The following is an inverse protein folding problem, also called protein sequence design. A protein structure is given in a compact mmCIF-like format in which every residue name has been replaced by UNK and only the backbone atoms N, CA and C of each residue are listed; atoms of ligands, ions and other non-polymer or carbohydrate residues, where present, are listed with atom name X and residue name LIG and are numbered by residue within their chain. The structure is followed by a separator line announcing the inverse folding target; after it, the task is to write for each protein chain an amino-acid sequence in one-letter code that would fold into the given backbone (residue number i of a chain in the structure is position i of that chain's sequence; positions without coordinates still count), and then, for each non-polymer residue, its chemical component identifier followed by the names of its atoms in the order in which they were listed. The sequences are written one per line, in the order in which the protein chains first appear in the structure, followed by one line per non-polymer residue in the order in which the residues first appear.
data_IF_817686064497
#
_entry.id   IF_817686064497
#
_cell.length_a   1.000
_cell.length_b   1.000
_cell.length_c   1.000
_cell.angle_alpha   90.00
_cell.angle_beta   90.00
_cell.angle_gamma   90.00
#
_symmetry.space_group_name_H-M   'P 1'
#
loop_
_entity.id
_entity.type
_entity.pdbx_description
1 polymer ?
#
# COMPACT_ATOMS: atom_id res chain seq x y z
N UNK A 1 -2.67 27.70 23.05
CA UNK A 1 -0.88 27.61 22.53
C UNK A 1 -0.34 27.38 23.41
N UNK A 2 0.63 25.86 22.63
CA UNK A 2 2.17 25.40 23.01
C UNK A 2 1.71 24.28 22.72
N UNK A 3 3.05 23.94 21.41
CA UNK A 3 2.92 22.12 21.26
C UNK A 3 4.04 22.08 20.56
N UNK A 4 4.90 23.23 19.93
CA UNK A 4 6.07 22.86 19.62
C UNK A 4 7.33 22.46 19.92
N UNK A 5 6.64 21.87 21.39
CA UNK A 5 8.09 20.72 21.90
C UNK A 5 8.22 19.02 21.72
N UNK A 6 7.27 18.89 20.71
CA UNK A 6 7.39 17.48 20.72
C UNK A 6 7.31 17.15 19.03
N UNK A 7 8.51 17.88 18.53
CA UNK A 7 9.04 17.42 17.00
C UNK A 7 10.11 16.63 17.52
N UNK A 8 10.06 15.45 16.44
CA UNK A 8 11.52 14.90 15.93
C UNK A 8 12.65 15.48 15.79
N UNK A 9 13.37 14.92 16.48
CA UNK A 9 14.95 16.05 16.62
C UNK A 9 15.47 16.08 14.92
N UNK A 10 15.43 15.10 13.98
CA UNK A 10 15.81 15.62 12.70
C UNK A 10 14.85 16.84 11.97
N UNK A 11 13.28 16.60 12.48
CA UNK A 11 12.92 17.80 12.01
C UNK A 11 12.89 19.37 12.88
N UNK A 12 13.56 18.90 13.68
CA UNK A 12 14.03 20.52 14.06
C UNK A 12 15.07 21.44 13.90
N UNK A 13 15.94 20.08 13.33
CA UNK A 13 17.37 20.75 12.59
C UNK A 13 16.99 21.41 11.39
N UNK A 14 15.76 21.03 10.57
CA UNK A 14 15.41 21.56 9.42
C UNK A 14 14.82 22.57 9.23
N UNK A 15 13.43 22.64 10.30
CA UNK A 15 13.17 23.95 10.69
C UNK A 15 14.31 25.29 11.06
N UNK A 16 15.03 24.86 11.73
CA UNK A 16 16.27 26.00 12.09
C UNK A 16 15.79 27.08 12.96
N UNK A 17 15.67 28.23 12.28
CA UNK A 17 15.72 29.44 13.08
C UNK A 17 14.06 29.94 12.55
N UNK A 18 13.35 29.08 11.64
CA UNK A 18 12.19 29.46 10.85
C UNK A 18 11.21 29.76 11.96
N UNK A 19 10.32 30.33 12.32
CA UNK A 19 9.07 30.28 12.59
C UNK A 19 8.14 29.39 12.27
N UNK A 20 7.74 28.57 13.42
CA UNK A 20 6.64 27.36 13.06
C UNK A 20 5.25 28.36 13.26
N UNK A 21 4.43 28.53 12.12
CA UNK A 21 3.16 28.32 12.61
C UNK A 21 2.28 27.60 12.67
N UNK A 22 2.19 26.55 12.21
CA UNK A 22 1.72 25.30 13.11
C UNK A 22 2.63 23.63 12.78
N UNK A 23 2.13 22.94 13.28
CA UNK A 23 2.86 21.39 13.55
C UNK A 23 0.92 20.30 13.38
N UNK A 24 1.39 19.72 12.38
CA UNK A 24 0.24 18.67 12.55
C UNK A 24 0.97 17.24 12.75
N UNK A 25 0.31 16.09 12.62
CA UNK A 25 0.48 14.90 12.54
C UNK A 25 -0.67 14.28 11.80
N UNK A 26 -0.39 13.76 10.66
CA UNK A 26 -1.14 12.99 10.18
C UNK A 26 -1.84 12.08 10.32
N UNK A 27 -2.92 11.33 10.73
CA UNK A 27 -3.86 10.05 11.81
C UNK A 27 -2.70 8.64 10.87
N UNK A 28 -2.94 8.65 9.47
CA UNK A 28 -2.53 7.84 8.80
C UNK A 28 -1.77 8.32 7.63
N UNK A 29 -0.76 7.40 6.93
CA UNK A 29 0.15 7.37 5.65
C UNK A 29 -0.60 7.95 4.59
N UNK A 30 -1.82 6.81 4.23
CA UNK A 30 -2.30 7.36 2.75
C UNK A 30 -4.21 7.29 3.66
N UNK A 31 -5.05 7.66 2.58
CA UNK A 31 -6.29 8.04 2.54
C UNK A 31 -6.49 6.04 2.70
N UNK A 32 -7.89 5.87 3.53
CA UNK A 32 -8.45 4.82 3.99
C UNK A 32 -8.90 3.98 2.79
N UNK A 33 -9.76 4.87 1.79
CA UNK A 33 -10.15 3.78 0.87
C UNK A 33 -8.76 3.49 -0.27
N UNK A 34 -7.80 4.01 0.10
CA UNK A 34 -6.83 3.48 -0.68
C UNK A 34 -6.25 1.98 -0.29
N UNK A 35 -6.38 2.18 0.81
CA UNK A 35 -5.93 1.12 2.12
C UNK A 35 -7.31 0.11 1.46
N UNK A 36 -8.37 -0.13 1.69
CA UNK A 36 -9.39 -0.80 1.54
C UNK A 36 -9.66 -1.49 0.07
N UNK A 37 -8.83 -0.38 -1.07
CA UNK A 37 -9.11 -0.92 -1.93
C UNK A 37 -7.82 -2.23 -2.28
N UNK A 38 -7.04 -2.04 -1.84
CA UNK A 38 -6.08 -2.93 -1.52
C UNK A 38 -6.12 -4.38 -1.42
N UNK A 39 -6.99 -4.03 -0.05
CA UNK A 39 -7.29 -5.66 0.27
C UNK A 39 -8.51 -5.66 -0.15
N UNK A 40 -9.43 -4.61 -1.22
CA UNK A 40 -10.43 -5.80 -1.65
C UNK A 40 -10.13 -6.49 -3.20
N UNK A 41 -9.27 -5.49 -3.78
CA UNK A 41 -8.01 -6.56 -4.57
C UNK A 41 -7.72 -7.93 -4.26
N UNK A 42 -6.94 -7.42 -3.46
CA UNK A 42 -6.33 -8.88 -2.67
C UNK A 42 -7.43 -9.46 -2.12
N UNK A 43 -8.57 -9.49 -1.65
CA UNK A 43 -9.16 -10.56 -0.99
C UNK A 43 -9.90 -11.40 -2.64
N UNK A 44 -10.38 -10.33 -3.80
CA UNK A 44 -10.72 -10.80 -5.27
C UNK A 44 -9.55 -11.38 -5.47
N UNK A 45 -8.58 -11.10 -6.11
CA UNK A 45 -7.71 -11.82 -6.34
C UNK A 45 -7.41 -13.13 -5.62
N UNK A 46 -6.88 -13.31 -4.47
CA UNK A 46 -6.85 -14.56 -3.87
C UNK A 46 -7.76 -15.95 -3.64
N UNK A 47 -9.36 -15.20 -3.77
CA UNK A 47 -10.73 -15.71 -3.92
C UNK A 47 -10.49 -16.43 -5.64
N UNK A 48 -10.04 -15.74 -6.40
CA UNK A 48 -9.74 -16.32 -8.21
C UNK A 48 -9.03 -17.12 -8.34
N UNK A 49 -7.67 -17.32 -7.46
CA UNK A 49 -6.84 -18.00 -7.51
C UNK A 49 -6.97 -19.63 -6.55
N UNK A 50 -7.72 -18.99 -5.59
CA UNK A 50 -8.10 -20.48 -5.08
C UNK A 50 -9.00 -21.21 -5.41
N UNK A 51 -9.72 -21.10 -6.83
CA UNK A 51 -9.93 -21.94 -7.88
C UNK A 51 -9.22 -22.71 -8.47
N UNK A 52 -8.12 -22.16 -8.97
CA UNK A 52 -6.68 -22.82 -9.12
C UNK A 52 -6.26 -23.92 -8.44
N UNK A 53 -6.12 -23.77 -7.37
CA UNK A 53 -5.45 -24.24 -6.16
C UNK A 53 -6.48 -25.50 -5.48
N UNK A 54 -7.64 -25.66 -5.72
CA UNK A 54 -8.66 -26.64 -5.76
C UNK A 54 -8.61 -27.13 -6.57
N UNK A 55 -8.78 -26.90 -7.85
CA UNK A 55 -8.77 -27.73 -8.99
C UNK A 55 -7.38 -28.69 -9.26
N UNK A 56 -6.27 -28.16 -8.47
CA UNK A 56 -5.13 -28.76 -9.58
C UNK A 56 -4.18 -29.50 -8.02
N UNK A 57 -4.66 -28.43 -6.81
CA UNK A 57 -3.85 -29.11 -5.33
C UNK A 57 -5.33 -29.95 -4.85
N UNK A 58 -6.52 -29.81 -5.07
CA UNK A 58 -7.75 -30.10 -4.17
C UNK A 58 -7.58 -31.88 -4.31
N UNK A 59 -7.63 -32.64 -5.51
CA UNK A 59 -7.41 -33.69 -5.34
C UNK A 59 -6.33 -34.43 -4.55
N UNK A 60 -4.97 -33.93 -5.02
CA UNK A 60 -3.92 -34.43 -4.12
C UNK A 60 -3.92 -34.36 -2.56
N UNK A 61 -4.30 -33.35 -2.18
CA UNK A 61 -4.82 -33.42 -0.84
C UNK A 61 -5.93 -34.18 -0.06
N UNK A 62 -7.05 -34.63 -1.22
CA UNK A 62 -7.68 -36.08 -0.87
C UNK A 62 -6.64 -37.61 -0.75
N UNK A 63 -6.16 -37.59 -1.69
CA UNK A 63 -5.11 -39.13 -2.30
C UNK A 63 -5.51 -39.06 -3.64
N UNK A 64 -6.23 -38.33 -4.41
CA UNK A 64 -6.87 -39.03 -5.64
C UNK A 64 -5.87 -37.71 -6.83
N UNK A 65 -5.94 -38.46 -8.11
CA UNK A 65 -5.27 -38.34 -8.66
C UNK A 65 -6.05 -36.53 -9.59
N UNK A 66 -4.83 -36.10 -10.44
CA UNK A 66 -5.61 -35.18 -11.10
C UNK A 66 -5.18 -35.42 -13.11
N UNK A 67 -6.09 -35.02 -13.27
CA UNK A 67 -6.13 -35.12 -14.69
C UNK A 67 -6.17 -34.49 -15.68
N UNK A 68 -5.07 -33.88 -16.40
CA UNK A 68 -5.34 -32.86 -17.44
C UNK A 68 -4.43 -33.38 -18.54
N UNK A 69 -4.75 -32.76 -19.69
CA UNK A 69 -4.22 -32.65 -20.82
C UNK A 69 -3.19 -31.66 -21.06
N UNK A 70 -1.73 -32.59 -21.57
CA UNK A 70 -0.55 -32.02 -22.24
C UNK A 70 -0.26 -32.28 -23.66
N UNK A 71 -0.35 -30.89 -24.58
CA UNK A 71 -0.46 -31.28 -25.77
C UNK A 71 -1.32 -32.06 -26.56
N UNK A 72 -2.55 -31.76 -25.95
CA UNK A 72 -3.66 -32.99 -26.30
C UNK A 72 -3.45 -34.58 -25.89
N UNK A 73 -2.50 -34.66 -25.01
CA UNK A 73 -2.22 -36.09 -24.67
C UNK A 73 -3.02 -36.14 -23.05
N UNK A 74 -3.84 -37.86 -22.88
CA UNK A 74 -4.66 -37.17 -21.48
C UNK A 74 -2.92 -37.57 -20.34
N UNK A 75 -2.86 -36.38 -19.38
CA UNK A 75 -1.94 -36.63 -18.48
C UNK A 75 -2.07 -36.71 -16.98
N UNK A 76 -1.86 -37.45 -16.23
CA UNK A 76 -2.12 -38.00 -15.03
C UNK A 76 -1.37 -37.30 -14.14
N UNK A 77 -1.83 -37.21 -12.40
CA UNK A 77 -0.64 -36.75 -11.86
C UNK A 77 -1.02 -37.00 -10.14
N UNK A 78 0.05 -37.13 -9.57
CA UNK A 78 -0.57 -37.66 -7.94
C UNK A 78 0.83 -37.31 -7.46
N UNK A 79 0.93 -37.81 -5.68
CA UNK A 79 1.77 -37.72 -5.15
C UNK A 79 2.83 -38.71 -5.54
N UNK A 80 3.02 -39.50 -6.13
CA UNK A 80 4.06 -40.89 -6.81
C UNK A 80 4.45 -39.79 -7.71
N UNK A 81 3.36 -39.47 -8.58
CA UNK A 81 3.98 -38.81 -10.00
C UNK A 81 3.73 -37.28 -10.41
N UNK A 82 3.96 -37.23 -9.41
CA UNK A 82 3.99 -35.35 -9.40
C UNK A 82 4.88 -34.59 -10.60
N UNK A 83 5.84 -34.95 -11.11
CA UNK A 83 6.54 -34.42 -12.30
C UNK A 83 5.48 -33.09 -13.41
N UNK A 84 4.45 -33.92 -13.72
CA UNK A 84 3.50 -33.57 -14.60
C UNK A 84 2.97 -32.09 -13.87
N UNK A 85 2.61 -31.96 -12.29
CA UNK A 85 1.81 -30.89 -11.93
C UNK A 85 3.31 -29.67 -11.40
N UNK A 86 4.52 -29.73 -11.68
CA UNK A 86 5.77 -29.30 -11.04
C UNK A 86 5.32 -27.50 -11.69
N UNK A 87 5.40 -27.68 -13.19
CA UNK A 87 5.39 -26.28 -13.65
C UNK A 87 3.85 -25.54 -13.26
N UNK A 88 2.63 -25.95 -13.52
CA UNK A 88 1.29 -25.85 -12.92
C UNK A 88 1.08 -25.42 -11.62
N UNK A 89 1.87 -26.00 -10.49
CA UNK A 89 1.95 -25.74 -9.30
C UNK A 89 2.95 -25.06 -8.47
N UNK A 90 4.06 -24.44 -9.44
CA UNK A 90 4.83 -23.58 -9.41
C UNK A 90 3.95 -22.13 -9.86
N UNK A 91 3.42 -22.18 -11.03
CA UNK A 91 2.97 -21.18 -11.49
C UNK A 91 1.62 -20.62 -10.31
N UNK A 92 0.92 -21.72 -9.93
CA UNK A 92 0.13 -21.24 -8.86
C UNK A 92 0.37 -20.51 -7.57
N UNK A 93 1.66 -21.37 -7.17
CA UNK A 93 2.28 -20.56 -5.97
C UNK A 93 2.85 -19.19 -5.95
N UNK A 94 2.95 -18.87 -6.94
CA UNK A 94 3.37 -17.30 -7.38
C UNK A 94 2.85 -16.64 -7.06
N UNK A 95 1.55 -16.84 -7.55
CA UNK A 95 0.17 -16.14 -7.48
C UNK A 95 -0.45 -16.17 -6.84
N UNK A 96 -0.58 -17.17 -5.75
CA UNK A 96 -0.91 -17.42 -4.41
C UNK A 96 0.38 -16.15 -3.72
N UNK A 97 1.35 -16.20 -3.41
CA UNK A 97 2.73 -15.58 -3.01
C UNK A 97 1.90 -13.95 -3.36
N UNK A 98 1.65 -13.96 -4.80
CA UNK A 98 1.09 -12.35 -4.69
C UNK A 98 -0.24 -12.02 -4.34
N UNK A 99 -0.95 -12.79 -4.52
CA UNK A 99 -2.10 -12.42 -2.92
C UNK A 99 -2.26 -12.25 -1.55
N UNK A 100 -1.12 -12.68 -1.02
CA UNK A 100 -0.63 -12.98 -0.12
C UNK A 100 -0.10 -11.42 -0.11
N UNK A 101 0.86 -10.95 -0.56
CA UNK A 101 1.78 -10.29 -0.32
C UNK A 101 0.72 -8.71 -0.12
N UNK A 102 -0.19 -8.55 -1.52
CA UNK A 102 -1.11 -7.35 -1.52
C UNK A 102 -2.24 -7.32 -0.68
N UNK A 103 -2.69 -8.22 0.43
CA UNK A 103 -3.54 -8.53 1.25
C UNK A 103 -2.45 -8.17 2.55
N UNK A 104 -1.50 -8.35 2.46
CA UNK A 104 -0.42 -8.23 4.36
C UNK A 104 -0.17 -6.63 3.71
N UNK A 105 -0.22 -5.96 2.85
CA UNK A 105 0.57 -4.58 2.48
C UNK A 105 -0.99 -4.00 2.50
N UNK A 106 -2.19 -4.09 1.87
CA UNK A 106 -3.12 -3.25 2.29
C UNK A 106 -3.52 -3.48 3.93
N UNK A 107 -3.20 -4.37 4.29
CA UNK A 107 -3.60 -4.56 6.04
C UNK A 107 -2.99 -3.91 7.02
N UNK A 108 -1.21 -3.87 6.62
CA UNK A 108 -0.40 -3.05 7.26
C UNK A 108 -0.60 -1.36 6.48
N UNK A 109 -1.04 -1.21 5.61
CA UNK A 109 -1.08 -0.16 5.52
C UNK A 109 -2.42 0.90 6.31
N UNK A 110 -3.37 -0.15 6.71
CA UNK A 110 -4.27 0.40 7.57
C UNK A 110 -3.83 0.89 8.81
N UNK A 111 -2.72 0.50 9.55
CA UNK A 111 -1.60 0.61 10.79
C UNK A 111 -0.79 1.66 10.63
N UNK A 112 -0.15 1.88 9.47
CA UNK A 112 0.92 3.02 9.06
C UNK A 112 -0.02 4.51 9.31
N UNK A 113 0.97 5.39 10.35
CA UNK A 113 0.56 6.37 11.03
C UNK A 113 1.62 6.93 9.75
N UNK A 114 0.88 8.23 9.82
CA UNK A 114 1.16 9.33 8.92
C UNK A 114 2.59 10.00 9.54
N UNK A 115 2.41 11.08 8.48
CA UNK A 115 3.80 12.21 8.88
C UNK A 115 3.45 12.89 9.79
N UNK A 116 4.63 14.21 9.90
CA UNK A 116 4.44 15.44 10.40
C UNK A 116 4.21 16.08 9.00
N UNK A 117 3.18 17.19 9.79
CA UNK A 117 3.57 18.70 8.29
C UNK A 117 3.46 19.72 9.31
N UNK A 118 4.50 20.60 9.22
CA UNK A 118 4.99 21.80 9.46
C UNK A 118 5.20 22.45 8.74
N UNK A 119 4.17 24.07 8.89
CA UNK A 119 4.08 25.45 7.95
C UNK A 119 5.01 25.72 8.96
N UNK A 120 6.34 26.32 8.19
CA UNK A 120 6.96 27.50 8.62
C UNK A 120 6.27 28.88 7.67
N UNK A 121 7.13 30.02 7.92
CA UNK A 121 6.51 31.33 7.77
C UNK A 121 7.25 31.09 6.23
N UNK A 122 7.80 30.52 5.29
CA UNK A 122 8.28 30.35 3.89
C UNK A 122 8.23 29.01 3.00
N UNK A 123 8.11 27.58 3.93
CA UNK A 123 7.71 26.28 3.59
C UNK A 123 6.61 25.70 4.24
N UNK A 124 6.44 24.90 3.74
CA UNK A 124 5.78 23.30 4.44
C UNK A 124 6.83 22.22 3.90
N UNK A 125 6.90 21.35 5.56
CA UNK A 125 7.63 20.55 5.49
C UNK A 125 6.91 19.18 5.79
N UNK A 126 7.00 18.23 5.01
CA UNK A 126 6.57 16.78 5.29
C UNK A 126 7.56 15.82 6.20
N UNK A 127 7.72 15.58 7.23
CA UNK A 127 8.38 14.02 7.58
C UNK A 127 7.77 12.92 8.02
N UNK A 128 8.05 12.07 7.25
CA UNK A 128 7.98 10.69 7.34
C UNK A 128 8.62 9.57 7.33
N UNK A 129 8.61 8.73 8.66
CA UNK A 129 9.77 7.95 8.33
C UNK A 129 11.54 8.28 8.37
N UNK A 130 11.88 9.58 8.96
CA UNK A 130 13.16 9.88 8.57
C UNK A 130 12.82 10.89 7.20
N UNK A 131 12.54 10.38 6.37
CA UNK A 131 12.32 11.24 5.09
C UNK A 131 11.70 12.53 5.25
N UNK A 132 12.15 13.41 4.56
CA UNK A 132 12.34 15.21 5.11
C UNK A 132 11.48 15.82 3.35
N UNK A 133 10.66 16.30 3.31
CA UNK A 133 10.11 16.52 1.74
C UNK A 133 9.57 18.16 2.17
N UNK A 134 10.38 19.50 1.26
CA UNK A 134 9.66 20.63 1.42
C UNK A 134 9.47 21.21 0.22
N UNK A 135 8.08 22.06 0.80
CA UNK A 135 7.81 22.86 -0.27
C UNK A 135 7.69 24.33 -0.08
N UNK A 136 8.15 25.11 -0.82
CA UNK A 136 7.92 26.68 -0.67
C UNK A 136 6.72 27.05 -0.97
N UNK A 137 6.53 28.29 -0.18
CA UNK A 137 5.07 28.11 -0.24
C UNK A 137 4.59 28.76 -1.96
N UNK A 138 5.65 29.21 -2.44
CA UNK A 138 5.77 29.96 -3.81
C UNK A 138 5.07 28.73 -4.79
N UNK A 139 5.35 27.75 -4.59
CA UNK A 139 5.06 26.37 -5.36
C UNK A 139 3.41 26.20 -5.52
N UNK A 140 3.09 26.60 -4.46
CA UNK A 140 1.67 26.31 -4.72
C UNK A 140 0.84 27.52 -5.31
N UNK A 141 -0.15 26.78 -6.15
CA UNK A 141 -0.98 27.45 -6.94
C UNK A 141 -2.21 28.85 -6.02
N UNK A 142 -2.17 28.85 -4.67
CA UNK A 142 -2.85 29.24 -3.96
C UNK A 142 -4.20 28.90 -3.47
N UNK A 143 -4.52 27.45 -4.51
CA UNK A 143 -5.87 26.91 -4.57
C UNK A 143 -5.33 25.79 -3.11
N UNK A 144 -6.48 25.27 -2.26
CA UNK A 144 -6.58 24.82 -1.10
C UNK A 144 -7.86 23.82 -1.28
N UNK A 145 -8.20 22.92 -1.07
CA UNK A 145 -9.06 21.78 -1.09
C UNK A 145 -9.29 21.16 0.40
N UNK A 146 -10.49 21.67 1.01
CA UNK A 146 -10.52 20.94 2.27
C UNK A 146 -11.93 20.35 2.60
N UNK A 147 -11.36 18.98 2.84
CA UNK A 147 -12.58 18.03 2.69
C UNK A 147 -12.79 17.33 4.12
N UNK A 148 -13.40 17.74 4.69
CA UNK A 148 -13.93 18.05 6.21
C UNK A 148 -14.35 16.52 6.30
N UNK A 149 -15.76 16.15 5.25
CA UNK A 149 -16.25 14.59 5.89
C UNK A 149 -14.88 13.53 5.30
N UNK A 150 -13.51 13.42 4.80
CA UNK A 150 -12.88 12.75 4.54
C UNK A 150 -12.00 13.06 5.26
N UNK A 151 -11.62 13.84 6.23
CA UNK A 151 -10.38 14.69 7.18
C UNK A 151 -8.83 15.07 6.18
N UNK A 152 -9.54 15.47 4.68
CA UNK A 152 -8.23 15.25 3.95
C UNK A 152 -7.83 16.94 3.72
N UNK A 153 -7.09 17.37 3.42
CA UNK A 153 -6.73 18.99 2.60
C UNK A 153 -5.57 18.53 1.93
N UNK A 154 -5.81 18.68 0.19
CA UNK A 154 -5.20 18.66 -0.59
C UNK A 154 -4.69 20.30 -1.41
N UNK A 155 -3.66 20.09 -1.24
CA UNK A 155 -2.93 21.24 -1.94
C UNK A 155 -2.87 21.41 -3.48
N UNK A 156 -3.06 22.53 -4.25
CA UNK A 156 -2.64 22.33 -5.97
C UNK A 156 -1.10 22.67 -6.11
N UNK A 157 -0.16 22.64 -6.36
CA UNK A 157 0.85 22.81 -6.69
C UNK A 157 0.81 23.90 -8.42
N UNK A 158 1.87 24.19 -8.31
CA UNK A 158 1.76 25.26 -9.88
C UNK A 158 1.94 24.59 -10.91
N UNK A 159 2.87 22.72 -10.50
CA UNK A 159 2.53 22.26 -12.24
C UNK A 159 1.38 21.95 -12.82
N UNK A 160 -0.08 22.18 -11.87
CA UNK A 160 -1.55 22.02 -11.70
C UNK A 160 -2.01 20.38 -10.97
N UNK A 161 -1.10 19.67 -10.43
CA UNK A 161 -1.29 18.57 -9.65
C UNK A 161 -1.50 18.69 -8.50
N UNK A 162 -2.48 18.16 -7.53
CA UNK A 162 -3.11 17.97 -6.51
C UNK A 162 -2.56 17.01 -5.76
N UNK A 163 -1.53 17.52 -5.04
CA UNK A 163 -1.11 16.49 -3.94
C UNK A 163 -1.94 16.58 -2.68
N UNK A 164 -2.51 15.39 -1.96
CA UNK A 164 -3.20 14.88 -0.51
C UNK A 164 -2.74 14.56 0.39
#
# INVERSE_FOLDING_TARGET
MNSIQTLPRDLQSVIGTEKVDFSIIARRKQPLNKSLGLIAFGIIWSAFISIFVIAFLGPLFKGEEVNFKVNDEPTTASWDNFEPLLVPTLVIGFFVLVGIGILASGIYSLFQKGGYFVGTTNRLIHFLNGTITTYDWEQFSGNMEINSKKEDISFELRTGKMQS
#
